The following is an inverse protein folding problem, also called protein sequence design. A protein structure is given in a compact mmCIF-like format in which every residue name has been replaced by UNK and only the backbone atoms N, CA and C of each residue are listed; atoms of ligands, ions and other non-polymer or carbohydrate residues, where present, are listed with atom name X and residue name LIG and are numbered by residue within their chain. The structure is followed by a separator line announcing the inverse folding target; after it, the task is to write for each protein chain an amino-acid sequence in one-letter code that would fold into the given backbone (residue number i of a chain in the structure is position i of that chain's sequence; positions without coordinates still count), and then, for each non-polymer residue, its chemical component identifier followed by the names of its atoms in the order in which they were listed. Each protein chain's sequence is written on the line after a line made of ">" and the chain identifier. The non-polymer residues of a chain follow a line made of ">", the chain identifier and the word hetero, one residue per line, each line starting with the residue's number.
data_IF_523585875214
#
_entry.id   IF_523585875214
#
_cell.length_a   1.000
_cell.length_b   1.000
_cell.length_c   1.000
_cell.angle_alpha   90.00
_cell.angle_beta   90.00
_cell.angle_gamma   90.00
#
_symmetry.space_group_name_H-M   'P 1'
#
loop_
_entity.id
_entity.type
_entity.pdbx_description
1 polymer ?
#
# COMPACT_ATOMS: atom_id res chain seq x y z
N UNK A 1 -53.26 -53.11 4.76
CA UNK A 1 -52.89 -53.00 6.22
C UNK A 1 -51.45 -53.58 5.73
N UNK A 2 -50.10 -52.76 5.23
CA UNK A 2 -49.32 -51.13 5.55
C UNK A 2 -49.15 -50.93 7.12
N UNK A 3 -47.47 -51.80 7.39
CA UNK A 3 -46.58 -50.93 7.78
C UNK A 3 -45.41 -51.83 7.88
N UNK A 4 -44.46 -51.77 6.82
CA UNK A 4 -43.08 -51.92 7.03
C UNK A 4 -42.31 -50.88 7.39
N UNK A 5 -42.06 -50.41 9.06
CA UNK A 5 -40.98 -48.99 9.10
C UNK A 5 -39.58 -48.96 8.32
N UNK A 6 -39.78 -48.45 8.11
CA UNK A 6 -38.24 -47.85 6.76
C UNK A 6 -37.67 -46.70 8.15
N UNK A 7 -36.31 -47.52 7.69
CA UNK A 7 -35.20 -46.89 8.98
C UNK A 7 -34.60 -45.33 8.13
N UNK A 8 -34.71 -44.80 9.12
CA UNK A 8 -33.86 -43.00 8.45
C UNK A 8 -32.92 -42.99 8.07
N UNK A 9 -32.05 -43.51 6.60
CA UNK A 9 -30.93 -42.85 6.48
C UNK A 9 -30.47 -41.34 6.39
N UNK A 10 -29.39 -41.05 7.78
CA UNK A 10 -28.94 -39.90 7.46
C UNK A 10 -27.35 -39.73 6.80
N UNK A 11 -28.24 -39.19 5.52
CA UNK A 11 -26.92 -38.19 4.75
C UNK A 11 -26.12 -37.74 5.19
N UNK A 12 -25.21 -37.19 5.84
CA UNK A 12 -24.13 -36.34 6.61
C UNK A 12 -23.58 -35.66 5.28
N UNK A 13 -24.44 -34.70 4.69
CA UNK A 13 -23.70 -34.00 3.50
C UNK A 13 -22.81 -33.29 3.89
N UNK A 14 -21.77 -33.08 2.94
CA UNK A 14 -20.40 -32.88 3.31
C UNK A 14 -20.87 -30.97 3.17
N UNK A 15 -20.21 -30.27 4.33
CA UNK A 15 -20.01 -28.74 4.38
C UNK A 15 -19.54 -28.90 3.62
N UNK A 16 -20.31 -27.71 2.25
CA UNK A 16 -19.51 -26.86 1.11
C UNK A 16 -19.44 -25.75 1.84
N UNK A 17 -18.30 -25.22 2.03
CA UNK A 17 -17.39 -24.86 2.85
C UNK A 17 -17.57 -23.49 1.52
N UNK A 18 -18.42 -22.52 1.31
CA UNK A 18 -18.38 -21.45 0.66
C UNK A 18 -17.32 -20.58 1.04
N UNK A 19 -16.28 -19.99 0.20
CA UNK A 19 -15.41 -19.33 0.64
C UNK A 19 -16.33 -17.71 -0.19
N UNK A 20 -16.52 -16.88 0.90
CA UNK A 20 -16.95 -15.52 1.06
C UNK A 20 -15.87 -14.90 -0.39
N UNK A 21 -16.79 -14.31 -0.88
CA UNK A 21 -16.29 -13.66 -2.37
C UNK A 21 -15.39 -13.06 -1.90
N UNK A 22 -15.23 -12.12 -0.71
CA UNK A 22 -14.11 -11.27 -0.35
C UNK A 22 -12.63 -11.74 0.00
N UNK A 23 -12.89 -13.37 0.33
CA UNK A 23 -11.46 -13.85 1.04
C UNK A 23 -10.63 -14.19 -0.41
N UNK A 24 -11.10 -14.69 -1.36
CA UNK A 24 -10.70 -14.73 -3.03
C UNK A 24 -10.10 -13.21 -3.36
N UNK A 25 -10.85 -12.33 -3.41
CA UNK A 25 -10.33 -10.78 -3.48
C UNK A 25 -8.96 -10.75 -3.26
N UNK A 26 -9.18 -10.88 -1.75
CA UNK A 26 -7.61 -10.62 -0.22
C UNK A 26 -6.56 -11.66 -1.25
N UNK A 27 -7.30 -12.96 -1.32
CA UNK A 27 -6.28 -13.59 -1.50
C UNK A 27 -5.44 -13.40 -2.56
N UNK A 28 -5.98 -12.71 -3.76
CA UNK A 28 -5.30 -12.73 -4.88
C UNK A 28 -4.74 -11.54 -4.60
N UNK A 29 -5.13 -10.39 -4.17
CA UNK A 29 -4.32 -9.19 -3.80
C UNK A 29 -2.87 -9.42 -3.01
N UNK A 30 -2.94 -10.05 -2.31
CA UNK A 30 -1.60 -10.68 -1.44
C UNK A 30 -0.59 -11.16 -2.00
N UNK A 31 -1.07 -11.98 -3.32
CA UNK A 31 -0.13 -12.72 -4.54
C UNK A 31 -0.04 -11.47 -5.24
N UNK A 32 -0.75 -10.66 -5.72
CA UNK A 32 -0.27 -9.54 -6.75
C UNK A 32 0.70 -8.94 -6.12
N UNK A 33 0.37 -7.98 -4.58
CA UNK A 33 1.48 -7.51 -3.81
C UNK A 33 2.41 -7.91 -3.60
N UNK A 34 2.93 -9.59 -3.14
CA UNK A 34 4.19 -10.06 -3.16
C UNK A 34 4.42 -10.43 -4.43
N UNK A 35 4.27 -10.69 -5.94
CA UNK A 35 4.60 -10.18 -7.37
C UNK A 35 4.95 -8.73 -7.48
N UNK A 36 4.64 -7.96 -7.42
CA UNK A 36 4.93 -6.55 -7.43
C UNK A 36 6.06 -5.95 -6.45
N UNK A 37 5.93 -6.29 -5.46
CA UNK A 37 6.86 -5.96 -4.49
C UNK A 37 8.38 -6.92 -4.68
N UNK A 38 8.48 -7.70 -4.88
CA UNK A 38 9.66 -8.77 -5.30
C UNK A 38 10.01 -9.03 -6.58
N UNK A 39 9.83 -7.76 -7.51
CA UNK A 39 10.16 -7.85 -9.17
C UNK A 39 11.27 -7.04 -8.54
N UNK A 40 11.67 -7.28 -10.00
CA UNK A 40 13.26 -6.60 -10.00
C UNK A 40 12.95 -4.85 -10.56
N UNK A 41 13.45 -3.81 -9.82
CA UNK A 41 12.80 -2.75 -10.13
C UNK A 41 13.05 -2.05 -11.63
N UNK A 42 13.87 -2.63 -12.43
CA UNK A 42 13.80 -2.52 -13.81
C UNK A 42 12.40 -2.96 -14.18
N UNK A 43 12.64 -4.56 -14.34
CA UNK A 43 11.51 -5.11 -14.98
C UNK A 43 10.73 -4.50 -14.33
N UNK A 44 9.89 -3.72 -13.16
CA UNK A 44 8.47 -3.39 -12.72
C UNK A 44 8.62 -2.08 -13.56
N UNK A 45 9.81 -1.18 -13.70
CA UNK A 45 9.36 0.13 -14.71
C UNK A 45 9.19 -0.02 -15.94
N UNK A 46 9.89 -0.64 -16.50
CA UNK A 46 9.46 -1.78 -18.15
C UNK A 46 8.29 -1.85 -18.37
N UNK A 47 7.38 -2.99 -17.13
CA UNK A 47 6.26 -3.25 -17.64
C UNK A 47 5.42 -2.34 -17.16
N UNK A 48 5.54 -1.18 -16.02
CA UNK A 48 4.62 0.07 -16.25
C UNK A 48 4.72 1.08 -17.39
N UNK A 49 5.99 0.76 -17.89
CA UNK A 49 5.79 2.00 -18.88
C UNK A 49 5.58 1.31 -20.40
N UNK A 50 5.09 -0.09 -20.68
CA UNK A 50 4.59 -0.76 -21.77
C UNK A 50 2.98 -1.32 -21.47
N UNK A 51 2.39 -0.50 -19.98
CA UNK A 51 0.86 -0.44 -19.44
C UNK A 51 0.32 -0.03 -20.89
N UNK A 52 -0.10 -0.80 -22.15
CA UNK A 52 -0.82 0.32 -23.09
C UNK A 52 -2.24 -0.08 -22.86
N UNK A 53 -2.43 -1.60 -22.57
CA UNK A 53 -4.12 -2.10 -22.94
C UNK A 53 -3.88 -3.04 -21.48
N UNK A 54 -4.95 -3.29 -21.88
CA UNK A 54 -5.38 -4.38 -20.62
C UNK A 54 -5.35 -5.59 -21.13
N UNK A 55 -4.98 -6.52 -20.60
CA UNK A 55 -4.12 -8.39 -21.06
C UNK A 55 -5.70 -8.99 -21.56
N UNK A 56 -5.58 -9.52 -23.06
CA UNK A 56 -6.48 -9.63 -23.71
C UNK A 56 -6.88 -11.07 -23.35
N UNK A 57 -6.02 -12.02 -22.34
CA UNK A 57 -6.65 -13.42 -21.95
C UNK A 57 -6.66 -13.55 -20.70
N UNK A 58 -7.31 -14.49 -19.62
CA UNK A 58 -7.78 -14.96 -18.85
C UNK A 58 -6.64 -15.26 -18.17
N UNK A 59 -6.50 -15.33 -16.91
CA UNK A 59 -5.00 -16.03 -16.38
C UNK A 59 -5.02 -17.85 -15.91
N UNK A 60 -3.71 -18.52 -16.88
CA UNK A 60 -2.97 -19.02 -16.49
C UNK A 60 -1.95 -19.40 -15.40
N UNK A 61 -1.13 -17.69 -15.45
CA UNK A 61 -0.07 -17.68 -14.42
C UNK A 61 -0.25 -15.74 -14.40
N UNK A 62 0.40 -15.92 -13.32
CA UNK A 62 0.04 -13.71 -12.55
C UNK A 62 1.05 -13.30 -13.16
N UNK A 63 1.02 -12.60 -14.24
CA UNK A 63 1.99 -11.69 -15.04
C UNK A 63 2.70 -10.73 -13.97
N UNK A 64 3.50 -9.90 -14.39
CA UNK A 64 3.52 -8.21 -13.86
C UNK A 64 2.43 -7.57 -14.20
N UNK A 65 2.42 -7.37 -15.38
CA UNK A 65 1.71 -6.33 -16.22
C UNK A 65 0.14 -6.86 -15.44
N UNK A 66 -0.43 -8.18 -15.53
CA UNK A 66 -1.87 -8.38 -14.90
C UNK A 66 -1.64 -8.38 -13.76
N UNK A 67 -0.40 -8.23 -12.91
CA UNK A 67 -0.85 -7.29 -11.39
C UNK A 67 -1.02 -6.06 -11.31
N UNK A 68 0.07 -5.46 -11.87
CA UNK A 68 -0.41 -4.21 -12.49
C UNK A 68 -1.57 -3.62 -12.53
N UNK A 69 -2.37 -4.35 -13.59
CA UNK A 69 -3.81 -4.27 -13.81
C UNK A 69 -4.60 -4.34 -13.28
N UNK A 70 -4.64 -5.60 -12.03
CA UNK A 70 -5.47 -5.78 -11.08
C UNK A 70 -4.94 -4.68 -9.67
N UNK A 71 -4.20 -4.49 -9.35
CA UNK A 71 -3.62 -2.89 -8.72
C UNK A 71 -4.48 -2.05 -8.89
N UNK A 72 -4.22 -1.37 -10.04
CA UNK A 72 -4.85 -0.24 -10.41
C UNK A 72 -6.28 -0.70 -10.45
N UNK A 73 -6.99 -0.98 -10.98
CA UNK A 73 -8.67 -1.74 -10.75
C UNK A 73 -8.53 -1.58 -9.26
N UNK A 74 -8.04 -2.05 -8.29
CA UNK A 74 -8.45 -2.05 -7.08
C UNK A 74 -8.92 -1.24 -6.56
N UNK A 75 -7.99 -0.64 -6.62
CA UNK A 75 -7.52 0.88 -5.77
C UNK A 75 -8.36 2.01 -6.25
N UNK A 76 -8.79 1.69 -7.50
CA UNK A 76 -9.86 2.51 -8.04
C UNK A 76 -11.35 2.10 -7.72
N UNK A 77 -11.77 1.16 -7.57
CA UNK A 77 -12.78 0.75 -7.06
C UNK A 77 -12.61 1.24 -5.92
N UNK A 78 -11.90 0.96 -4.83
CA UNK A 78 -11.96 0.96 -3.54
C UNK A 78 -12.02 2.91 -3.11
N UNK A 79 -11.22 3.39 -3.98
CA UNK A 79 -11.14 4.98 -3.91
C UNK A 79 -12.47 5.64 -4.29
N UNK A 80 -13.08 5.11 -5.10
CA UNK A 80 -14.98 4.94 -5.70
C UNK A 80 -16.39 4.83 -4.55
N UNK A 81 -15.73 3.74 -3.87
CA UNK A 81 -16.51 3.48 -2.65
C UNK A 81 -16.48 3.84 -1.70
N UNK A 82 -15.55 5.08 -1.03
CA UNK A 82 -15.05 5.67 0.11
C UNK A 82 -15.19 5.27 1.01
N UNK A 83 -15.64 3.76 1.56
CA UNK A 83 -15.73 2.69 2.45
C UNK A 83 -14.68 1.72 2.71
N UNK A 84 -14.26 1.65 1.73
CA UNK A 84 -12.83 0.40 1.29
C UNK A 84 -11.90 0.96 1.98
N UNK A 85 -10.82 0.77 2.99
CA UNK A 85 -9.57 0.84 3.18
C UNK A 85 -8.47 0.07 1.93
N UNK A 86 -7.70 0.66 2.18
CA UNK A 86 -6.36 0.85 1.17
C UNK A 86 -5.18 -0.24 1.84
N UNK A 87 -5.32 -0.66 3.46
CA UNK A 87 -4.38 -1.69 3.93
C UNK A 87 -3.99 -2.62 3.80
N UNK A 88 -4.50 -3.15 2.82
CA UNK A 88 -4.00 -4.45 2.10
C UNK A 88 -2.84 -4.20 0.64
N UNK A 89 -2.98 -3.01 0.73
CA UNK A 89 -2.24 -2.15 -0.20
C UNK A 89 -0.90 -1.87 0.15
N UNK A 90 -1.33 -0.41 1.35
CA UNK A 90 -0.34 0.54 1.35
C UNK A 90 0.36 -0.25 2.62
N UNK A 91 -0.08 -1.55 3.74
CA UNK A 91 0.53 -2.52 4.55
C UNK A 91 1.80 -2.98 4.31
N UNK A 92 1.49 -3.71 3.07
CA UNK A 92 2.69 -4.53 2.36
C UNK A 92 3.84 -3.48 2.09
N UNK A 93 3.26 -1.86 1.52
CA UNK A 93 4.24 -1.39 0.90
C UNK A 93 5.23 -0.66 2.04
N UNK A 94 4.43 -0.59 3.01
CA UNK A 94 5.34 -0.17 4.64
C UNK A 94 6.11 -1.12 4.57
N UNK A 95 5.64 -2.20 4.86
CA UNK A 95 6.10 -3.13 5.56
C UNK A 95 7.53 -3.16 4.75
N UNK A 96 7.69 -3.70 3.19
CA UNK A 96 8.33 -3.98 1.95
C UNK A 96 9.51 -2.47 2.23
N UNK A 97 9.38 -1.13 2.39
CA UNK A 97 10.19 -0.21 2.64
C UNK A 97 10.85 -0.52 3.59
N UNK A 98 10.38 -1.19 5.23
CA UNK A 98 11.31 -1.73 6.48
C UNK A 98 12.28 -2.14 6.02
N UNK A 99 11.49 -3.76 5.18
CA UNK A 99 12.88 -4.42 5.50
C UNK A 99 13.63 -4.26 4.44
N UNK A 100 13.49 -3.27 3.85
CA UNK A 100 14.86 -3.03 2.90
C UNK A 100 15.47 -1.48 2.63
N UNK A 101 15.35 -0.64 4.01
CA UNK A 101 15.84 0.40 3.94
C UNK A 101 17.54 0.50 3.71
N UNK A 102 18.16 -0.56 4.09
CA UNK A 102 19.77 -0.54 3.50
C UNK A 102 19.91 -0.83 2.47
N UNK A 103 18.97 -1.48 1.26
CA UNK A 103 19.43 -2.44 0.21
C UNK A 103 19.42 -0.82 -1.03
N UNK A 104 20.61 -0.74 -1.70
CA UNK A 104 20.72 0.16 -2.95
C UNK A 104 19.81 -0.17 -3.93
N UNK A 105 18.72 -1.62 -3.88
CA UNK A 105 17.65 -1.86 -4.72
C UNK A 105 16.51 -1.91 -4.44
N UNK A 106 15.79 -1.71 -3.08
CA UNK A 106 14.53 -1.80 -3.37
C UNK A 106 13.92 -0.55 -2.94
N UNK A 107 13.07 -0.02 -4.46
CA UNK A 107 12.77 0.88 -4.94
C UNK A 107 11.26 0.49 -4.76
N UNK A 108 10.69 -0.80 -5.16
CA UNK A 108 9.27 -1.29 -5.55
C UNK A 108 7.91 -0.82 -4.79
N UNK A 109 7.89 -0.14 -3.70
CA UNK A 109 7.04 0.61 -2.97
C UNK A 109 7.25 1.90 -3.49
N UNK A 110 7.94 2.84 -3.66
CA UNK A 110 8.44 4.27 -4.54
C UNK A 110 7.71 4.19 -5.85
N UNK A 111 8.10 3.30 -6.75
CA UNK A 111 7.91 3.04 -8.26
C UNK A 111 6.18 2.36 -8.39
N UNK A 112 5.53 2.23 -7.70
CA UNK A 112 4.55 2.02 -7.58
C UNK A 112 3.81 3.14 -6.89
N UNK A 113 3.91 3.50 -5.65
CA UNK A 113 3.26 5.08 -5.68
C UNK A 113 3.62 5.90 -6.62
N UNK A 114 4.79 6.19 -7.39
CA UNK A 114 4.65 6.85 -8.33
C UNK A 114 4.01 6.76 -9.23
N UNK A 115 3.94 5.78 -9.96
CA UNK A 115 3.23 5.37 -11.08
C UNK A 115 1.55 5.06 -10.34
N UNK A 116 1.08 4.94 -9.30
CA UNK A 116 -0.57 5.02 -9.16
C UNK A 116 -0.66 6.58 -8.87
N UNK A 117 0.36 7.92 -8.72
CA UNK A 117 0.22 9.15 -8.05
C UNK A 117 0.04 9.83 -9.61
N UNK A 118 0.28 9.16 -10.56
CA UNK A 118 0.10 9.97 -11.84
C UNK A 118 -1.49 10.16 -11.95
N UNK A 119 -2.55 9.22 -11.48
CA UNK A 119 -3.61 9.45 -11.30
C UNK A 119 -4.00 10.09 -10.05
N UNK A 120 -5.23 11.31 -10.19
CA UNK A 120 -5.25 12.46 -9.25
C UNK A 120 -6.40 11.71 -7.82
N UNK A 121 -7.16 10.66 -8.76
CA UNK A 121 -8.41 10.21 -7.86
C UNK A 121 -7.82 9.28 -6.71
N UNK A 122 -6.98 8.37 -7.27
CA UNK A 122 -5.60 7.12 -7.01
C UNK A 122 -4.86 7.94 -5.61
N UNK A 123 -4.57 9.26 -5.80
CA UNK A 123 -3.30 9.91 -5.26
C UNK A 123 -4.08 10.24 -3.68
N UNK A 124 -5.43 10.77 -4.11
CA UNK A 124 -6.42 11.60 -3.07
C UNK A 124 -6.76 9.99 -1.90
N UNK A 125 -7.14 9.09 -2.73
CA UNK A 125 -7.82 7.87 -1.94
C UNK A 125 -6.30 7.13 -1.41
N UNK A 126 -5.11 7.28 -1.72
CA UNK A 126 -3.76 6.28 -1.42
C UNK A 126 -3.52 7.54 -0.04
N UNK A 127 -3.26 8.89 -0.17
CA UNK A 127 -3.31 9.64 0.34
C UNK A 127 -4.14 9.92 1.74
N UNK A 128 -5.39 9.59 1.47
CA UNK A 128 -6.00 9.77 3.09
C UNK A 128 -5.84 8.40 3.53
N UNK A 129 -5.93 7.01 3.12
CA UNK A 129 -5.83 5.85 3.54
C UNK A 129 -4.55 5.77 4.39
N UNK A 130 -3.11 6.12 3.56
CA UNK A 130 -2.08 6.51 4.01
C UNK A 130 -2.51 7.43 5.54
N UNK A 131 -2.53 8.42 5.43
CA UNK A 131 -3.16 9.46 6.92
C UNK A 131 -3.87 8.36 7.93
N UNK A 132 -4.78 7.64 7.18
CA UNK A 132 -5.52 6.72 8.16
C UNK A 132 -4.58 5.73 9.02
N UNK A 133 -3.80 5.19 8.50
CA UNK A 133 -2.66 4.39 8.98
C UNK A 133 -2.09 4.72 10.11
N UNK A 134 -1.68 5.74 9.79
CA UNK A 134 -0.55 6.31 10.79
C UNK A 134 -1.34 7.12 11.65
N UNK A 135 -2.68 7.10 11.63
CA UNK A 135 -3.77 7.89 13.12
C UNK A 135 -3.66 6.39 13.63
N UNK A 136 -3.88 5.60 12.92
CA UNK A 136 -4.58 4.43 13.80
C UNK A 136 -3.61 3.79 15.20
N UNK A 137 -2.56 4.12 15.18
CA UNK A 137 -1.99 4.24 16.90
C UNK A 137 -1.25 3.24 17.36
N UNK A 138 -1.55 2.01 16.48
CA UNK A 138 -1.98 0.47 17.39
C UNK A 138 -0.37 -0.25 16.80
N UNK A 139 0.28 0.24 15.94
CA UNK A 139 1.64 -0.41 15.63
C UNK A 139 2.93 0.01 15.52
N UNK A 140 3.65 -0.04 16.31
CA UNK A 140 5.61 0.37 16.02
C UNK A 140 6.13 0.14 15.31
N UNK A 141 5.50 -1.24 14.09
CA UNK A 141 6.31 -1.57 13.28
C UNK A 141 5.72 -0.74 12.18
N UNK A 142 4.56 -0.64 11.85
CA UNK A 142 3.67 0.15 10.67
C UNK A 142 4.53 1.72 11.07
N UNK A 143 4.58 2.07 12.26
CA UNK A 143 4.73 3.53 12.54
C UNK A 143 6.44 3.74 12.22
N UNK A 144 7.13 2.45 12.21
CA UNK A 144 9.09 3.17 11.82
C UNK A 144 8.90 2.70 10.64
N UNK A 145 7.86 1.85 9.95
CA UNK A 145 8.07 1.47 8.17
C UNK A 145 7.39 2.93 7.29
N UNK A 146 6.18 3.61 7.81
CA UNK A 146 5.70 4.81 7.30
C UNK A 146 6.83 6.04 7.83
N UNK A 147 7.68 5.53 8.67
CA UNK A 147 8.99 6.60 9.07
C UNK A 147 9.88 7.07 7.86
N UNK A 148 10.14 5.25 7.20
CA UNK A 148 11.20 4.93 6.17
C UNK A 148 10.70 5.09 5.02
N UNK A 149 9.33 4.95 4.64
CA UNK A 149 8.82 5.51 3.81
C UNK A 149 8.71 7.16 3.57
N UNK A 150 8.43 7.65 4.04
CA UNK A 150 8.48 9.15 3.94
C UNK A 150 10.08 9.54 4.06
N UNK A 151 11.01 9.29 4.39
CA UNK A 151 12.47 9.10 4.41
C UNK A 151 12.87 9.11 2.85
N UNK A 152 12.21 7.92 2.22
CA UNK A 152 12.12 7.64 0.72
C UNK A 152 11.74 8.48 -0.20
N UNK A 153 10.41 9.11 0.40
CA UNK A 153 9.93 10.12 -0.30
C UNK A 153 10.23 11.59 -0.91
N UNK A 154 11.18 11.70 0.88
CA UNK A 154 11.64 13.43 0.44
C UNK A 154 13.11 12.75 -0.62
N UNK A 155 13.81 11.72 -0.05
CA UNK A 155 15.24 11.25 -0.72
C UNK A 155 14.96 11.01 -2.31
N UNK A 156 13.79 10.78 -2.82
CA UNK A 156 13.69 10.35 -4.01
C UNK A 156 13.29 11.77 -4.82
N UNK A 157 12.37 13.23 -3.81
CA UNK A 157 12.11 14.12 -4.68
C UNK A 157 13.57 14.91 -4.77
N UNK A 158 14.30 14.52 -3.60
CA UNK A 158 15.78 15.80 -3.79
C UNK A 158 16.63 14.83 -4.77
N UNK A 159 16.93 13.60 -5.01
CA UNK A 159 17.18 13.19 -6.31
C UNK A 159 17.26 13.68 -7.98
N UNK A 160 15.17 13.60 -7.60
CA UNK A 160 14.60 13.46 -9.03
C UNK A 160 14.22 14.54 -9.24
N UNK A 161 14.76 16.12 -8.66
CA UNK A 161 14.51 17.21 -8.80
C UNK A 161 14.41 17.59 -10.11
N UNK A 162 15.40 17.35 -11.07
CA UNK A 162 15.41 17.89 -12.26
C UNK A 162 14.73 16.67 -13.67
N UNK A 163 13.99 15.88 -13.00
CA UNK A 163 13.05 14.65 -13.99
C UNK A 163 11.54 15.19 -13.65
N UNK A 164 11.15 15.18 -12.87
CA UNK A 164 9.83 15.11 -12.29
C UNK A 164 8.89 16.75 -12.85
N UNK A 165 8.06 15.77 -13.48
CA UNK A 165 6.95 17.15 -13.78
C UNK A 165 6.20 17.73 -12.35
N UNK A 166 6.02 18.66 -13.21
CA UNK A 166 5.26 19.98 -11.94
C UNK A 166 4.07 19.18 -10.93
N UNK A 167 3.15 18.26 -11.47
CA UNK A 167 2.76 17.94 -10.99
C UNK A 167 2.57 17.13 -10.02
N UNK A 168 3.90 15.84 -10.25
CA UNK A 168 4.15 14.71 -9.08
C UNK A 168 4.39 15.35 -8.23
N UNK A 169 5.64 16.57 -8.12
CA UNK A 169 6.22 17.18 -7.53
C UNK A 169 4.95 17.86 -6.54
N UNK A 170 3.95 18.22 -6.85
CA UNK A 170 2.84 18.75 -6.05
C UNK A 170 2.64 18.03 -5.19
N UNK A 171 1.93 16.76 -5.57
CA UNK A 171 1.06 15.46 -4.92
C UNK A 171 2.39 14.91 -3.69
N UNK A 172 3.72 15.06 -4.03
CA UNK A 172 4.66 14.73 -3.32
C UNK A 172 4.56 15.44 -1.98
N UNK A 173 4.92 17.14 -2.37
CA UNK A 173 4.78 18.14 -1.44
C UNK A 173 2.96 17.84 -0.21
N UNK A 174 1.93 18.04 -1.13
CA UNK A 174 0.77 17.47 -0.63
C UNK A 174 0.76 16.33 0.98
N UNK A 175 1.36 15.31 0.32
CA UNK A 175 1.93 14.10 1.00
C UNK A 175 2.50 14.30 2.04
N UNK A 176 3.62 15.03 1.79
CA UNK A 176 4.70 15.24 3.13
C UNK A 176 3.56 16.29 4.14
N UNK A 177 3.16 16.92 3.63
CA UNK A 177 2.56 17.61 5.03
C UNK A 177 1.35 17.16 5.31
N UNK A 178 0.60 16.04 5.14
CA UNK A 178 -0.64 15.05 5.41
C UNK A 178 0.32 14.81 6.55
N UNK A 179 1.48 13.59 5.81
CA UNK A 179 2.94 13.24 6.90
C UNK A 179 3.07 13.67 8.48
N UNK A 180 3.11 14.94 7.82
CA UNK A 180 3.98 15.70 8.79
C UNK A 180 3.20 16.77 9.67
N UNK A 181 1.59 16.61 9.72
CA UNK A 181 0.44 16.29 10.69
C UNK A 181 0.02 15.54 11.18
N UNK A 182 -0.40 14.26 10.81
CA UNK A 182 -0.03 13.12 11.37
C UNK A 182 1.37 12.76 12.45
N UNK A 183 2.59 13.07 12.26
CA UNK A 183 3.83 12.79 12.87
C UNK A 183 3.60 13.81 14.27
N UNK A 184 3.49 15.06 13.74
CA UNK A 184 3.17 16.10 15.24
C UNK A 184 1.85 15.74 15.92
N UNK A 185 0.64 14.94 15.56
CA UNK A 185 -0.51 14.63 16.01
C UNK A 185 0.11 13.08 17.39
N UNK A 186 0.79 12.12 16.43
CA UNK A 186 1.36 11.16 16.84
C UNK A 186 2.43 11.73 18.15
N UNK A 187 3.40 12.70 18.31
CA UNK A 187 4.58 12.93 18.83
C UNK A 187 3.58 13.57 19.93
N UNK A 188 2.87 14.55 19.89
CA UNK A 188 1.82 15.24 20.90
C UNK A 188 1.34 14.19 21.66
N UNK A 189 0.70 13.08 21.23
CA UNK A 189 0.22 12.21 22.10
C UNK A 189 1.23 11.21 23.07
N UNK A 190 2.45 11.06 22.38
CA UNK A 190 3.67 10.42 23.44
C UNK A 190 3.88 11.23 24.17
N UNK A 191 3.40 12.30 25.19
CA UNK A 191 4.02 13.33 25.83
C UNK A 191 4.63 12.73 27.10
N UNK A 192 5.96 12.83 27.19
CA UNK A 192 6.94 12.46 28.65
C UNK A 192 6.81 11.21 28.96
N UNK A 193 8.62 10.33 28.17
CA UNK A 193 8.57 9.53 29.13
C UNK A 193 9.00 8.17 28.32
N UNK A 194 8.98 8.08 26.96
CA UNK A 194 10.10 7.12 26.26
C UNK A 194 10.67 7.58 25.65
N UNK A 195 11.86 7.06 25.28
CA UNK A 195 12.96 7.07 24.50
C UNK A 195 12.59 5.92 23.45
N UNK A 196 11.84 6.12 22.67
CA UNK A 196 10.94 5.12 21.29
C UNK A 196 12.09 5.33 20.03
N UNK A 197 12.57 4.37 19.39
CA UNK A 197 13.62 4.85 18.17
C UNK A 197 12.45 5.37 17.53
N UNK A 198 11.34 4.84 16.93
CA UNK A 198 10.25 5.55 16.24
C UNK A 198 9.69 7.15 16.73
N UNK A 199 9.83 7.49 18.22
CA UNK A 199 9.62 8.44 18.21
C UNK A 199 11.12 9.66 17.67
N UNK A 200 12.07 8.82 17.76
CA UNK A 200 12.98 9.84 17.24
C UNK A 200 13.20 9.82 15.76
N UNK A 201 12.76 8.23 15.69
CA UNK A 201 12.82 9.40 13.70
C UNK A 201 11.78 9.74 13.42
N UNK A 202 10.79 9.68 14.27
CA UNK A 202 9.66 10.60 13.67
C UNK A 202 9.84 12.35 14.08
N UNK A 203 10.52 12.33 14.87
CA UNK A 203 11.42 13.69 15.14
C UNK A 203 11.98 14.41 14.33
N UNK A 204 13.38 13.39 13.82
CA UNK A 204 14.28 13.85 12.71
C UNK A 204 13.44 14.26 11.48
N UNK A 205 12.72 13.02 11.05
CA UNK A 205 11.68 13.38 9.60
C UNK A 205 11.16 14.41 9.30
N UNK A 206 10.42 14.81 10.69
CA UNK A 206 9.50 16.26 11.22
C UNK A 206 10.60 17.44 10.88
N UNK A 207 12.14 17.18 11.47
CA UNK A 207 12.74 18.35 11.33
C UNK A 207 13.86 18.51 9.41
N UNK A 208 13.71 17.55 8.89
CA UNK A 208 13.82 17.04 7.40
C UNK A 208 12.40 17.55 6.70
N UNK A 209 11.32 17.45 6.92
CA UNK A 209 10.14 17.87 6.35
C UNK A 209 10.41 19.42 6.04
N UNK A 210 10.50 19.99 7.43
CA UNK A 210 10.54 21.33 8.16
C UNK A 210 11.18 22.17 6.89
N UNK A 211 12.74 21.43 7.07
CA UNK A 211 13.84 21.82 6.44
C UNK A 211 13.90 21.92 4.67
N UNK A 212 12.92 20.75 4.21
CA UNK A 212 12.61 21.10 2.90
C UNK A 212 11.22 21.90 2.45
N UNK A 213 10.88 21.85 3.28
CA UNK A 213 9.34 22.59 3.21
C UNK A 213 9.89 24.60 3.08
N UNK A 214 10.97 24.97 3.81
CA UNK A 214 11.28 25.92 3.83
C UNK A 214 12.31 26.20 2.69
N UNK A 215 12.81 25.89 1.79
CA UNK A 215 13.74 25.78 0.75
C UNK A 215 12.53 26.23 -0.78
#
# INVERSE_FOLDING_TARGET
>A
MEKEVQEPEKTHQALIFKPESNSMVSATLGRVMYTLLNARPKKLQDSISNLHSPPKIAPLSVSLEQSLWFLHNYVREAAEKEEETLDEVLVPMIEHSLKFRESKHSNQAMILLNWLFQDEILFQALARNLAEIISRKDDRYIALGWCTLARSLIEYEISMDKLMTNGIREKYTALLKILSSCIRHHLALMGSGREDLSCQLALQLLQLILSYQLR
#
